data_IF_338898796515
#
_entry.id   IF_338898796515
#
_cell.length_a   1.000
_cell.length_b   1.000
_cell.length_c   1.000
_cell.angle_alpha   90.00
_cell.angle_beta   90.00
_cell.angle_gamma   90.00
#
_symmetry.space_group_name_H-M   'P 1'
#
loop_
_entity.id
_entity.type
_entity.pdbx_description
1 polymer ?
#
# COMPACT_ATOMS: atom_id res chain seq x y z
N UNK A 1 5.54 -23.65 -23.73
CA UNK A 1 4.39 -23.34 -24.14
C UNK A 1 3.42 -22.71 -23.86
N UNK A 2 3.50 -21.33 -24.68
CA UNK A 2 2.14 -19.86 -24.14
C UNK A 2 1.01 -21.06 -24.02
N UNK A 3 0.36 -20.56 -22.80
CA UNK A 3 -0.80 -21.41 -22.24
C UNK A 3 -2.27 -20.33 -23.13
N UNK A 4 -3.00 -20.57 -23.68
CA UNK A 4 -3.96 -20.44 -24.63
C UNK A 4 -5.17 -19.62 -23.55
N UNK A 5 -5.19 -18.17 -24.33
CA UNK A 5 -6.29 -17.52 -23.37
C UNK A 5 -7.54 -17.97 -22.69
N UNK A 6 -8.03 -19.53 -22.98
CA UNK A 6 -9.15 -20.11 -22.71
C UNK A 6 -8.60 -20.74 -21.23
N UNK A 7 -7.12 -21.02 -21.33
CA UNK A 7 -6.39 -21.91 -20.31
C UNK A 7 -6.33 -20.86 -18.74
N UNK A 8 -5.79 -19.65 -19.18
CA UNK A 8 -5.82 -18.61 -18.04
C UNK A 8 -6.58 -17.71 -17.44
N UNK A 9 -8.03 -18.36 -18.27
CA UNK A 9 -9.22 -17.64 -17.73
C UNK A 9 -9.86 -18.60 -17.07
N UNK A 10 -9.59 -20.14 -17.25
CA UNK A 10 -9.43 -21.33 -16.66
C UNK A 10 -8.94 -21.24 -15.02
N UNK A 11 -7.65 -20.66 -14.83
CA UNK A 11 -6.74 -20.89 -13.75
C UNK A 11 -7.48 -19.76 -12.83
N UNK A 12 -7.92 -18.90 -13.36
CA UNK A 12 -8.28 -17.61 -12.46
C UNK A 12 -10.04 -17.97 -12.02
N UNK A 13 -10.24 -18.87 -12.58
CA UNK A 13 -12.23 -19.40 -11.83
C UNK A 13 -11.19 -19.98 -11.09
N UNK A 14 -9.91 -21.56 -11.35
CA UNK A 14 -9.84 -22.15 -10.46
C UNK A 14 -9.63 -21.29 -9.24
N UNK A 15 -8.83 -20.37 -9.24
CA UNK A 15 -7.78 -19.58 -8.35
C UNK A 15 -9.68 -19.14 -7.24
N UNK A 16 -10.21 -18.06 -7.76
CA UNK A 16 -11.77 -18.06 -7.27
C UNK A 16 -12.32 -19.03 -6.76
N UNK A 17 -12.46 -19.61 -7.39
CA UNK A 17 -13.72 -20.88 -6.86
C UNK A 17 -12.97 -21.53 -5.76
N UNK A 18 -11.41 -21.82 -5.85
CA UNK A 18 -10.46 -22.71 -5.00
C UNK A 18 -10.22 -21.92 -3.92
N UNK A 19 -9.56 -22.98 -2.81
CA UNK A 19 -9.28 -22.41 -0.98
C UNK A 19 -7.62 -22.42 -1.16
N UNK A 20 -6.71 -22.64 -2.32
CA UNK A 20 -6.00 -22.08 -2.81
C UNK A 20 -5.20 -20.37 -2.05
N UNK A 21 -4.41 -19.71 -1.78
CA UNK A 21 -3.35 -18.57 -1.57
C UNK A 21 -3.32 -18.24 -2.90
N UNK A 22 -3.58 -16.58 -3.20
CA UNK A 22 -3.37 -16.29 -4.32
C UNK A 22 -2.95 -14.48 -4.37
N UNK A 23 -2.63 -14.19 -5.22
CA UNK A 23 -2.74 -12.50 -5.71
C UNK A 23 -3.63 -11.90 -6.80
N UNK A 24 -4.28 -11.42 -7.34
CA UNK A 24 -4.13 -10.49 -8.61
C UNK A 24 -3.65 -9.02 -8.47
N UNK A 25 -2.62 -9.00 -9.31
CA UNK A 25 -2.03 -7.59 -9.55
C UNK A 25 -2.45 -7.01 -10.78
N UNK A 26 -2.26 -5.80 -10.44
CA UNK A 26 -2.78 -5.07 -11.97
C UNK A 26 -1.82 -3.81 -11.46
N UNK A 27 -0.38 -3.81 -11.97
CA UNK A 27 0.43 -3.00 -12.17
C UNK A 27 1.12 -1.84 -13.22
N UNK A 28 0.00 -2.81 -14.15
CA UNK A 28 -0.08 -1.36 -15.75
C UNK A 28 -1.41 -1.59 -16.36
N UNK A 29 -2.09 -1.15 -17.56
CA UNK A 29 -3.25 -0.78 -17.92
C UNK A 29 -3.89 -1.56 -18.80
N UNK A 30 -2.48 -2.78 -19.38
CA UNK A 30 -3.17 -3.51 -19.96
C UNK A 30 -3.50 -5.10 -19.11
N UNK A 31 -2.86 -5.54 -18.32
CA UNK A 31 -2.17 -6.83 -17.78
C UNK A 31 -3.28 -6.86 -16.46
N UNK A 32 -3.48 -8.33 -16.39
CA UNK A 32 -3.55 -8.81 -14.43
C UNK A 32 -2.46 -9.88 -14.47
N UNK A 33 -2.00 -9.73 -13.59
CA UNK A 33 -1.13 -10.80 -13.02
C UNK A 33 -1.93 -11.97 -12.14
N UNK A 34 -1.71 -12.96 -12.16
CA UNK A 34 -2.09 -14.33 -10.80
C UNK A 34 -0.62 -14.78 -10.51
N UNK A 35 -0.57 -14.71 -9.25
CA UNK A 35 0.12 -15.55 -8.07
C UNK A 35 -0.78 -16.30 -7.59
N UNK A 36 0.31 -17.51 -7.42
CA UNK A 36 -0.45 -18.40 -6.49
C UNK A 36 1.06 -19.05 -5.87
N UNK A 37 0.75 -19.95 -4.76
CA UNK A 37 1.67 -20.77 -4.14
C UNK A 37 1.51 -20.78 -2.64
N UNK A 38 2.50 -20.96 -1.99
CA UNK A 38 1.89 -21.22 -0.33
C UNK A 38 2.33 -20.47 0.51
N UNK A 39 1.47 -20.05 1.55
CA UNK A 39 1.83 -19.28 2.53
C UNK A 39 2.92 -19.71 3.70
N UNK A 40 3.31 -18.58 4.07
CA UNK A 40 4.39 -19.11 5.38
C UNK A 40 3.98 -17.31 5.92
N UNK A 41 4.15 -17.70 7.26
CA UNK A 41 4.16 -16.09 7.83
C UNK A 41 5.92 -16.64 8.55
N UNK A 42 6.53 -15.25 8.90
CA UNK A 42 7.85 -15.35 9.52
C UNK A 42 7.76 -13.99 10.00
N UNK A 43 8.92 -14.12 11.59
CA UNK A 43 9.08 -13.30 12.27
C UNK A 43 9.71 -11.31 11.63
N UNK A 44 10.79 -11.52 10.84
CA UNK A 44 11.41 -10.98 10.66
C UNK A 44 11.74 -10.41 9.08
N UNK A 45 11.97 -9.23 8.73
CA UNK A 45 12.09 -9.11 7.23
C UNK A 45 12.75 -9.91 6.52
N UNK A 46 14.48 -10.10 7.27
CA UNK A 46 15.93 -11.12 6.60
C UNK A 46 15.17 -12.44 6.53
N UNK A 47 14.04 -12.77 7.11
CA UNK A 47 13.63 -14.48 7.56
C UNK A 47 12.25 -14.57 6.05
N UNK A 48 12.41 -13.88 5.17
CA UNK A 48 11.46 -13.70 4.13
C UNK A 48 12.24 -14.81 2.98
N UNK A 49 11.39 -15.94 2.57
CA UNK A 49 12.11 -17.13 2.12
C UNK A 49 12.75 -17.01 0.81
N UNK A 50 13.60 -15.93 0.61
CA UNK A 50 13.82 -15.66 -1.36
C UNK A 50 14.65 -16.68 -1.67
N UNK A 51 15.09 -17.55 -0.95
CA UNK A 51 16.11 -18.69 -1.38
C UNK A 51 15.68 -20.43 -0.88
N UNK A 52 15.23 -21.14 -1.57
CA UNK A 52 14.79 -22.69 -1.07
C UNK A 52 16.46 -23.33 -0.54
N UNK A 53 16.47 -24.26 0.20
CA UNK A 53 16.98 -24.98 0.77
C UNK A 53 18.40 -25.49 -0.03
N UNK A 54 18.11 -25.55 -1.30
CA UNK A 54 19.11 -26.27 -2.46
C UNK A 54 19.81 -24.57 -3.18
N UNK A 55 19.47 -23.44 -2.66
CA UNK A 55 20.16 -22.35 -3.09
C UNK A 55 19.33 -21.62 -4.32
N UNK A 56 18.02 -21.93 -4.93
CA UNK A 56 17.27 -21.65 -5.72
C UNK A 56 16.43 -20.74 -5.42
N UNK A 57 16.63 -19.64 -6.23
CA UNK A 57 16.01 -18.11 -5.85
C UNK A 57 14.18 -18.00 -6.41
N UNK A 58 13.70 -17.66 -5.17
CA UNK A 58 11.96 -18.07 -4.97
C UNK A 58 11.57 -16.52 -5.01
N UNK A 59 10.65 -16.49 -5.96
CA UNK A 59 9.94 -15.38 -6.00
C UNK A 59 8.76 -15.02 -4.84
N UNK A 60 8.29 -14.24 -4.29
CA UNK A 60 7.95 -13.59 -2.33
C UNK A 60 7.03 -12.63 -3.00
N UNK A 61 5.99 -12.68 -2.79
CA UNK A 61 4.56 -11.73 -2.35
C UNK A 61 4.58 -11.17 -0.80
N UNK A 62 5.41 -10.58 0.18
CA UNK A 62 5.70 -10.17 1.27
C UNK A 62 4.69 -9.02 1.67
N UNK A 63 3.36 -9.55 2.59
CA UNK A 63 2.93 -8.46 3.17
C UNK A 63 3.19 -8.29 4.58
N UNK A 64 4.18 -7.22 4.88
CA UNK A 64 4.64 -6.59 6.00
C UNK A 64 3.82 -5.37 6.98
N UNK A 65 3.14 -5.93 7.94
CA UNK A 65 2.31 -5.15 8.44
C UNK A 65 2.80 -4.09 9.52
N UNK A 66 2.21 -2.89 10.04
CA UNK A 66 2.74 -1.80 10.72
C UNK A 66 3.23 -2.13 12.00
N UNK A 67 3.22 -3.43 12.53
CA UNK A 67 3.74 -3.86 14.15
C UNK A 67 5.13 -4.23 13.52
N UNK A 68 5.45 -4.12 12.13
CA UNK A 68 7.13 -4.47 11.34
C UNK A 68 8.27 -3.53 12.19
N UNK A 69 7.44 -2.23 12.42
CA UNK A 69 8.70 -1.04 12.88
C UNK A 69 9.14 -1.60 13.91
N UNK A 70 8.92 -2.49 15.26
CA UNK A 70 9.53 -3.01 16.17
C UNK A 70 10.94 -3.58 15.83
N UNK A 71 11.43 -3.78 14.38
CA UNK A 71 12.56 -4.41 13.56
C UNK A 71 13.64 -2.69 13.80
N UNK A 72 12.74 -1.61 13.79
CA UNK A 72 13.51 -0.46 13.68
C UNK A 72 13.97 0.29 15.79
N UNK A 73 13.24 -0.68 16.81
CA UNK A 73 13.03 -0.28 18.15
C UNK A 73 11.96 1.00 18.19
N UNK A 74 11.27 0.80 17.19
CA UNK A 74 9.83 2.13 17.19
C UNK A 74 8.66 1.41 17.87
N UNK A 75 7.68 2.09 18.39
CA UNK A 75 7.05 1.47 19.31
C UNK A 75 5.37 1.70 18.52
N UNK A 76 4.51 0.44 18.42
CA UNK A 76 3.57 0.30 18.11
C UNK A 76 2.43 -0.32 19.16
N UNK A 77 1.16 -0.36 18.96
CA UNK A 77 0.00 -0.68 19.37
C UNK A 77 0.50 -2.44 18.53
N UNK A 78 0.19 -3.77 19.29
CA UNK A 78 1.01 -4.93 18.64
C UNK A 78 -0.84 -5.73 18.77
N UNK A 79 -0.72 -5.79 17.46
CA UNK A 79 -2.04 -7.07 17.04
C UNK A 79 -1.63 -8.55 17.06
N UNK A 80 -0.38 -8.63 16.78
CA UNK A 80 -0.13 -9.99 16.26
C UNK A 80 -0.12 -10.43 14.57
N UNK A 81 -0.61 -9.41 13.86
CA UNK A 81 -0.36 -9.08 12.20
C UNK A 81 0.73 -9.86 11.96
N UNK A 82 0.92 -10.84 11.21
CA UNK A 82 1.93 -11.63 10.79
C UNK A 82 2.91 -11.06 9.87
N UNK A 83 4.20 -10.93 9.70
CA UNK A 83 4.87 -11.14 8.10
C UNK A 83 4.61 -11.92 7.24
N UNK A 84 3.76 -12.16 6.41
CA UNK A 84 2.86 -13.17 5.62
C UNK A 84 3.60 -13.09 4.50
N UNK A 85 4.27 -14.51 3.90
CA UNK A 85 4.72 -14.66 2.26
C UNK A 85 4.26 -15.30 2.19
N UNK A 86 3.15 -14.83 0.90
CA UNK A 86 3.24 -16.09 -0.31
C UNK A 86 4.38 -16.46 -0.84
N UNK A 87 4.87 -17.40 -1.05
CA UNK A 87 5.67 -18.20 -2.01
C UNK A 87 5.31 -18.44 -3.12
N UNK A 88 5.63 -18.11 -3.99
CA UNK A 88 5.08 -17.82 -5.46
C UNK A 88 5.57 -19.22 -6.08
N UNK A 89 4.60 -19.99 -6.57
CA UNK A 89 4.96 -21.32 -7.28
C UNK A 89 4.65 -21.33 -8.79
N UNK A 90 3.32 -20.12 -8.93
CA UNK A 90 3.15 -20.08 -10.31
C UNK A 90 2.52 -18.44 -10.31
N UNK A 91 2.96 -18.04 -11.87
CA UNK A 91 3.10 -16.42 -12.23
C UNK A 91 2.66 -16.42 -13.30
N UNK A 92 1.79 -16.21 -13.42
CA UNK A 92 0.40 -15.88 -14.52
C UNK A 92 0.49 -14.57 -15.14
N UNK A 93 0.24 -13.93 -16.22
CA UNK A 93 -0.06 -13.04 -17.20
C UNK A 93 -1.54 -13.29 -17.58
N UNK A 94 -2.51 -12.72 -17.48
CA UNK A 94 -3.94 -12.53 -18.23
C UNK A 94 -3.73 -11.03 -18.89
N UNK A 95 -4.80 -11.01 -19.85
CA UNK A 95 -5.53 -9.55 -20.57
C UNK A 95 -6.19 -8.85 -19.20
N UNK A 96 -6.41 -7.54 -19.17
CA UNK A 96 -7.13 -7.32 -18.15
C UNK A 96 -8.85 -7.66 -19.01
N UNK A 97 -9.00 -7.48 -19.99
CA UNK A 97 -10.18 -7.50 -20.39
C UNK A 97 -10.90 -9.13 -20.28
N UNK A 98 -9.89 -10.13 -20.76
CA UNK A 98 -10.20 -11.34 -20.17
C UNK A 98 -10.52 -11.69 -18.60
N UNK A 99 -9.57 -10.96 -18.07
CA UNK A 99 -9.86 -11.25 -16.38
C UNK A 99 -11.38 -10.41 -15.80
N UNK A 100 -11.48 -9.06 -16.26
CA UNK A 100 -12.54 -8.52 -16.03
C UNK A 100 -13.73 -9.23 -16.59
N UNK A 101 -13.68 -10.11 -17.66
CA UNK A 101 -14.62 -11.21 -17.87
C UNK A 101 -15.46 -12.12 -17.24
N UNK A 102 -14.43 -12.84 -16.24
CA UNK A 102 -14.17 -13.62 -15.66
C UNK A 102 -14.53 -13.21 -13.80
N UNK A 103 -14.35 -11.94 -13.66
CA UNK A 103 -14.55 -11.47 -11.98
C UNK A 103 -16.18 -11.39 -11.76
N UNK A 104 -16.32 -11.49 -10.83
CA UNK A 104 -18.21 -11.10 -10.53
C UNK A 104 -18.29 -9.61 -10.53
N UNK A 105 -19.13 -9.18 -10.91
CA UNK A 105 -19.81 -8.02 -11.07
C UNK A 105 -21.18 -7.40 -10.28
N UNK A 106 -21.62 -8.71 -9.27
CA UNK A 106 -22.56 -7.97 -8.75
C UNK A 106 -22.08 -7.21 -7.50
N UNK A 107 -23.02 -5.93 -7.44
CA UNK A 107 -22.55 -5.46 -6.13
C UNK A 107 -22.98 -5.80 -5.00
N UNK A 108 -21.76 -6.03 -4.15
CA UNK A 108 -21.63 -6.54 -2.54
C UNK A 108 -22.64 -5.62 -1.85
N UNK A 109 -23.36 -6.00 -1.09
CA UNK A 109 -24.49 -5.40 -0.15
C UNK A 109 -23.58 -4.89 1.51
N UNK A 110 -23.65 -3.86 1.73
CA UNK A 110 -23.06 -3.65 2.89
C UNK A 110 -24.03 -3.36 3.94
N UNK A 111 -24.08 -3.96 5.62
CA UNK A 111 -24.79 -3.45 6.41
C UNK A 111 -23.65 -2.87 7.64
N UNK A 112 -24.09 -2.26 8.35
CA UNK A 112 -23.93 -1.07 9.02
C UNK A 112 -22.91 -0.57 8.88
N UNK A 113 -22.71 0.22 7.94
CA UNK A 113 -21.81 1.35 7.12
C UNK A 113 -21.64 2.37 7.97
N UNK A 114 -20.39 2.89 8.07
CA UNK A 114 -20.16 4.29 8.90
C UNK A 114 -18.39 3.86 9.10
N UNK A 115 -18.30 5.08 9.64
CA UNK A 115 -16.82 5.37 10.54
C UNK A 115 -16.81 4.87 11.89
N UNK A 116 -15.52 3.96 12.24
CA UNK A 116 -15.44 3.81 13.42
C UNK A 116 -15.55 4.78 14.98
N UNK A 117 -14.88 6.27 13.75
CA UNK A 117 -14.82 7.86 14.41
C UNK A 117 -15.80 8.60 13.73
N UNK A 118 -16.49 9.19 14.43
CA UNK A 118 -17.54 10.42 13.93
C UNK A 118 -16.55 11.53 13.39
N UNK A 119 -17.00 12.26 12.83
CA UNK A 119 -16.28 13.23 11.83
C UNK A 119 -15.96 14.69 13.11
N UNK A 120 -16.79 14.60 13.79
CA UNK A 120 -15.90 15.40 14.84
C UNK A 120 -15.77 14.77 16.19
N UNK A 121 -15.27 13.63 16.69
CA UNK A 121 -14.59 12.98 17.49
C UNK A 121 -13.32 13.23 16.43
N UNK A 122 -13.40 12.58 15.28
CA UNK A 122 -11.55 12.61 14.41
C UNK A 122 -11.34 14.23 14.16
N UNK A 123 -12.26 15.05 14.11
CA UNK A 123 -11.98 16.71 13.96
C UNK A 123 -11.45 16.91 15.50
N UNK A 124 -11.64 16.59 16.67
CA UNK A 124 -10.97 16.72 17.77
C UNK A 124 -9.82 15.77 18.35
N UNK A 125 -9.38 14.82 17.36
CA UNK A 125 -8.09 14.03 17.51
C UNK A 125 -7.09 14.65 16.46
N UNK A 126 -7.46 15.56 15.72
CA UNK A 126 -6.91 16.47 14.67
C UNK A 126 -6.48 17.42 15.22
N UNK A 127 -7.17 18.22 15.99
CA UNK A 127 -7.52 19.30 16.76
C UNK A 127 -6.13 19.40 17.67
N UNK A 128 -6.21 18.25 18.80
CA UNK A 128 -5.12 17.91 19.37
C UNK A 128 -4.23 17.73 19.43
N UNK A 129 -3.62 16.81 18.00
CA UNK A 129 -2.16 16.23 17.63
C UNK A 129 -1.65 17.84 17.07
N UNK A 130 -2.51 18.74 16.13
CA UNK A 130 -1.99 20.21 16.30
C UNK A 130 -1.42 20.99 17.17
N UNK A 131 -2.26 21.00 18.46
CA UNK A 131 -2.29 21.97 19.47
C UNK A 131 -0.53 21.32 20.29
N UNK A 132 -0.99 19.94 20.89
CA UNK A 132 -0.26 19.37 21.79
C UNK A 132 0.70 18.24 21.09
N UNK A 133 1.14 18.06 20.45
CA UNK A 133 2.08 17.17 19.41
C UNK A 133 2.70 18.21 18.32
N UNK A 134 2.55 18.71 17.13
CA UNK A 134 3.07 19.62 16.46
C UNK A 134 3.19 21.08 16.99
N UNK A 135 2.00 21.33 17.69
CA UNK A 135 2.90 22.99 18.76
C UNK A 135 3.72 22.64 20.14
N UNK A 136 3.92 21.51 19.85
CA UNK A 136 5.09 21.46 21.27
C UNK A 136 6.45 20.85 20.72
N UNK A 137 6.50 20.87 19.37
CA UNK A 137 7.73 20.41 18.51
C UNK A 137 7.79 19.14 19.08
N UNK A 138 7.04 18.15 19.01
CA UNK A 138 7.33 16.54 18.62
C UNK A 138 7.21 16.21 17.00
N UNK A 139 6.69 16.78 16.37
CA UNK A 139 7.43 16.90 15.10
C UNK A 139 6.81 17.90 14.47
N UNK A 140 7.22 17.71 12.70
CA UNK A 140 6.32 18.70 11.73
C UNK A 140 5.08 18.54 11.18
N UNK A 141 4.76 16.68 11.22
CA UNK A 141 3.32 16.39 10.49
C UNK A 141 3.61 14.52 10.95
N UNK A 142 2.08 14.57 11.64
CA UNK A 142 1.26 13.27 11.94
C UNK A 142 0.56 12.52 10.97
N UNK A 143 -0.11 11.14 10.49
CA UNK A 143 -0.79 10.95 10.26
C UNK A 143 -2.03 9.70 10.66
N UNK A 144 -2.84 10.11 11.59
CA UNK A 144 -3.71 9.24 12.45
C UNK A 144 -4.70 9.19 12.02
N UNK A 145 -5.01 7.10 12.14
CA UNK A 145 -6.29 6.71 11.26
C UNK A 145 -7.25 6.64 11.85
N UNK A 146 -8.54 7.00 11.19
CA UNK A 146 -9.64 5.77 11.73
C UNK A 146 -10.21 5.33 9.90
N UNK A 147 -11.35 4.09 10.69
CA UNK A 147 -11.87 2.84 10.00
C UNK A 147 -13.32 3.40 9.43
N UNK A 148 -13.01 3.25 8.02
CA UNK A 148 -14.75 2.76 7.50
C UNK A 148 -15.12 1.39 7.60
N UNK A 149 -16.09 1.01 8.06
CA UNK A 149 -16.29 -0.14 8.60
C UNK A 149 -17.96 -0.85 7.90
N UNK A 150 -17.84 -2.14 7.75
CA UNK A 150 -19.33 -2.71 7.34
C UNK A 150 -19.48 -4.10 7.72
N UNK A 151 -20.35 -4.70 7.46
CA UNK A 151 -20.87 -5.41 7.82
C UNK A 151 -21.21 -6.45 6.48
N UNK A 152 -20.01 -7.45 6.18
CA UNK A 152 -20.30 -8.42 4.66
C UNK A 152 -21.18 -9.98 4.80
N UNK A 153 -22.26 -10.30 4.59
CA UNK A 153 -22.49 -11.48 4.08
C UNK A 153 -22.13 -11.69 3.12
N UNK A 154 -21.26 -12.44 2.39
CA UNK A 154 -20.95 -13.04 1.23
C UNK A 154 -19.57 -13.34 1.38
N UNK A 155 -19.53 -14.73 0.36
CA UNK A 155 -18.28 -15.23 0.46
C UNK A 155 -16.85 -14.24 0.42
N UNK A 156 -16.13 -14.38 1.20
CA UNK A 156 -14.83 -13.16 1.15
C UNK A 156 -14.09 -12.97 -0.05
N UNK A 157 -14.10 -14.26 -1.03
CA UNK A 157 -12.58 -14.16 -2.22
C UNK A 157 -14.03 -13.59 -3.36
N UNK A 158 -15.29 -13.62 -3.32
CA UNK A 158 -16.58 -13.31 -4.42
C UNK A 158 -16.42 -12.02 -4.08
N UNK A 159 -16.43 -11.54 -2.13
CA UNK A 159 -16.60 -9.82 -2.26
C UNK A 159 -15.32 -9.44 -2.99
N UNK A 160 -14.26 -9.89 -2.43
CA UNK A 160 -12.68 -9.43 -2.78
C UNK A 160 -12.66 -9.25 -4.42
N UNK A 161 -12.91 -10.50 -4.99
CA UNK A 161 -13.05 -10.21 -6.45
C UNK A 161 -13.66 -8.86 -6.83
N UNK A 162 -15.13 -8.75 -6.53
CA UNK A 162 -15.60 -7.62 -7.16
C UNK A 162 -15.46 -6.57 -6.89
N UNK A 163 -14.92 -6.23 -5.83
CA UNK A 163 -14.18 -5.07 -5.76
C UNK A 163 -12.80 -4.73 -6.30
N UNK A 164 -11.93 -6.10 -6.50
CA UNK A 164 -11.44 -5.63 -7.38
C UNK A 164 -11.70 -5.16 -8.61
N UNK A 165 -12.52 -6.10 -9.75
CA UNK A 165 -13.29 -5.82 -10.88
C UNK A 165 -13.55 -4.60 -10.88
N UNK A 166 -14.58 -4.06 -9.94
CA UNK A 166 -14.93 -2.34 -9.76
C UNK A 166 -13.43 -1.24 -9.93
N UNK A 167 -12.49 -1.66 -8.81
CA UNK A 167 -11.65 -1.25 -8.91
C UNK A 167 -10.81 -0.75 -10.21
N UNK A 168 -10.61 -2.10 -11.05
CA UNK A 168 -10.16 -2.36 -12.53
C UNK A 168 -11.10 -1.45 -13.18
N UNK A 169 -12.34 -1.20 -13.38
CA UNK A 169 -13.02 -0.78 -14.27
C UNK A 169 -13.16 1.13 -13.70
N UNK A 170 -12.95 1.17 -12.57
CA UNK A 170 -13.27 2.73 -12.37
C UNK A 170 -12.38 3.84 -11.72
N UNK A 171 -10.95 3.17 -11.25
CA UNK A 171 -9.93 3.59 -10.94
C UNK A 171 -8.87 4.14 -11.67
N UNK A 172 -7.92 4.93 -11.67
CA UNK A 172 -7.27 5.06 -12.67
C UNK A 172 -5.82 5.72 -11.57
N UNK A 173 -5.12 6.07 -12.44
CA UNK A 173 -3.52 6.32 -11.87
C UNK A 173 -2.67 5.94 -10.32
N UNK A 174 -3.57 4.89 -10.21
CA UNK A 174 -3.24 3.74 -9.35
C UNK A 174 -1.69 3.15 -9.49
N UNK A 175 -0.82 3.17 -8.33
CA UNK A 175 0.31 2.99 -8.43
C UNK A 175 0.21 0.92 -8.79
N UNK A 176 -0.43 0.26 -7.99
CA UNK A 176 -0.89 -0.95 -8.06
C UNK A 176 -2.42 -1.18 -7.43
N UNK A 177 -2.92 -1.45 -8.44
CA UNK A 177 -4.99 -2.35 -8.64
C UNK A 177 -3.70 -3.94 -8.18
N UNK A 178 -4.72 -3.93 -6.53
CA UNK A 178 -4.68 -5.61 -6.19
C UNK A 178 -5.53 -6.39 -5.58
N UNK A 179 -6.04 -7.62 -5.41
CA UNK A 179 -6.47 -8.55 -4.52
C UNK A 179 -5.43 -9.89 -4.34
N UNK A 180 -5.98 -9.28 -2.85
CA UNK A 180 -4.50 -10.44 -2.06
C UNK A 180 -5.29 -11.38 -1.20
N UNK A 181 -5.26 -13.00 -1.47
CA UNK A 181 -6.19 -13.42 -0.70
C UNK A 181 -5.35 -14.88 0.06
N UNK A 182 -5.16 -14.83 1.22
CA UNK A 182 -4.18 -15.71 2.39
C UNK A 182 -5.09 -16.11 3.48
N UNK A 183 -4.91 -17.22 4.00
CA UNK A 183 -5.82 -17.69 5.25
C UNK A 183 -6.11 -16.68 5.99
N UNK A 184 -7.52 -16.38 6.22
CA UNK A 184 -8.13 -15.71 7.55
C UNK A 184 -7.71 -13.96 6.83
N UNK A 185 -7.64 -13.95 6.23
CA UNK A 185 -7.29 -12.33 5.55
C UNK A 185 -7.38 -12.20 4.12
N UNK A 186 -8.33 -11.14 3.64
CA UNK A 186 -8.56 -10.49 2.30
C UNK A 186 -7.73 -8.93 2.19
N UNK A 187 -6.87 -8.59 1.30
CA UNK A 187 -6.96 -7.39 1.35
C UNK A 187 -6.66 -6.92 -0.36
N UNK A 188 -7.95 -5.84 -0.84
CA UNK A 188 -8.35 -5.17 -1.90
C UNK A 188 -7.76 -3.80 -1.93
N UNK A 189 -7.01 -3.48 -3.03
CA UNK A 189 -6.68 -2.37 -2.52
C UNK A 189 -6.50 -1.23 -3.79
N UNK A 190 -6.30 -0.37 -4.35
CA UNK A 190 -6.08 0.32 -5.43
C UNK A 190 -4.88 1.85 -4.51
N UNK A 191 -3.53 1.32 -4.27
CA UNK A 191 -2.62 2.15 -3.97
C UNK A 191 -2.10 3.10 -4.85
N UNK A 192 -1.98 4.71 -4.79
CA UNK A 192 -1.24 5.27 -5.75
C UNK A 192 0.34 5.57 -4.91
N UNK A 193 0.50 5.00 -4.10
CA UNK A 193 1.83 5.48 -3.59
C UNK A 193 2.89 3.97 -3.66
N UNK A 194 4.01 4.01 -4.36
CA UNK A 194 5.36 3.19 -3.93
C UNK A 194 5.89 3.90 -2.79
N UNK A 195 6.21 2.53 -1.55
CA UNK A 195 6.98 2.64 -0.72
C UNK A 195 8.34 2.53 -1.51
N UNK A 196 8.83 1.59 -1.69
CA UNK A 196 10.17 1.34 -2.52
C UNK A 196 9.83 0.68 -3.85
N UNK A 197 10.73 0.89 -4.28
CA UNK A 197 11.19 -0.12 -5.54
C UNK A 197 12.69 -0.25 -5.73
N UNK A 198 13.68 -1.24 -6.01
CA UNK A 198 14.72 -1.44 -5.79
C UNK A 198 15.10 -2.87 -7.81
N UNK A 199 15.32 -1.91 -8.73
CA UNK A 199 15.24 -2.70 -10.04
C UNK A 199 16.64 -2.46 -10.33
N UNK A 200 17.21 -3.48 -10.71
CA UNK A 200 18.37 -3.44 -11.55
C UNK A 200 19.59 -2.75 -10.63
N UNK A 201 19.80 -2.37 -9.34
CA UNK A 201 20.00 -1.51 -8.19
C UNK A 201 19.89 -0.37 -8.37
N UNK A 202 18.34 0.35 -9.17
CA UNK A 202 18.05 1.41 -8.79
C UNK A 202 16.96 1.90 -7.74
N UNK A 203 17.09 2.24 -6.40
CA UNK A 203 15.91 2.77 -5.51
C UNK A 203 15.27 3.86 -6.04
N UNK A 204 13.66 3.54 -6.04
CA UNK A 204 12.81 4.81 -6.09
C UNK A 204 11.98 4.83 -5.26
N UNK A 205 11.87 6.39 -4.73
CA UNK A 205 10.56 6.81 -3.72
C UNK A 205 9.70 7.33 -4.62
N UNK A 206 8.51 7.42 -3.89
CA UNK A 206 7.23 8.36 -4.60
C UNK A 206 6.59 9.15 -3.41
N UNK A 207 7.17 10.14 -2.97
CA UNK A 207 6.75 10.59 -1.85
C UNK A 207 5.41 12.09 -2.63
N UNK A 208 3.84 11.13 -1.69
CA UNK A 208 2.97 12.16 -1.92
C UNK A 208 2.00 12.46 -1.10
N UNK A 209 1.85 13.70 -0.92
CA UNK A 209 1.04 14.71 -0.13
C UNK A 209 0.43 16.08 -1.46
N UNK A 210 -0.46 16.38 -0.45
CA UNK A 210 -1.30 17.34 -0.91
C UNK A 210 -2.55 16.79 -1.69
N UNK A 211 -4.06 16.77 -1.58
CA UNK A 211 -4.83 16.50 -2.10
C UNK A 211 -5.79 17.38 -2.91
N UNK A 212 -6.42 17.46 -3.92
CA UNK A 212 -7.32 17.95 -4.76
C UNK A 212 -8.44 17.15 -5.11
N UNK A 213 -9.14 17.19 -4.02
CA UNK A 213 -10.32 16.68 -4.07
C UNK A 213 -11.38 16.88 -5.67
N UNK A 214 -11.74 16.44 -6.16
CA UNK A 214 -12.56 16.45 -8.00
C UNK A 214 -14.17 16.92 -7.24
N UNK A 215 -14.59 18.22 -7.34
CA UNK A 215 -15.81 18.29 -7.00
C UNK A 215 -16.61 17.60 -8.13
N UNK A 216 -18.25 17.82 -7.38
CA UNK A 216 -19.19 16.79 -8.13
C UNK A 216 -19.49 17.32 -9.64
N UNK A 217 -19.12 18.63 -10.04
CA UNK A 217 -19.30 19.52 -11.52
C UNK A 217 -18.14 19.34 -12.18
N UNK A 218 -17.13 18.18 -11.89
CA UNK A 218 -15.52 18.49 -12.45
C UNK A 218 -14.64 19.18 -12.19
N UNK A 219 -13.33 19.48 -12.13
CA UNK A 219 -12.33 19.70 -12.00
C UNK A 219 -12.37 21.09 -13.12
N UNK A 220 -12.23 22.76 -12.66
CA UNK A 220 -11.59 23.20 -13.53
C UNK A 220 -10.08 23.99 -13.59
N UNK A 221 -9.83 24.40 -14.49
CA UNK A 221 -8.13 25.33 -14.42
C UNK A 221 -7.96 26.25 -13.11
N UNK A 222 -9.23 26.84 -12.90
CA UNK A 222 -9.36 27.99 -11.71
C UNK A 222 -9.31 26.84 -10.65
N UNK A 223 -9.76 26.09 -10.11
CA UNK A 223 -9.94 25.29 -9.15
C UNK A 223 -8.64 24.64 -8.44
N UNK A 224 -8.04 23.66 -9.90
CA UNK A 224 -7.02 23.47 -9.68
C UNK A 224 -5.76 24.43 -9.36
N UNK A 225 -5.33 25.71 -10.59
CA UNK A 225 -4.46 26.55 -9.71
C UNK A 225 -4.67 26.92 -8.39
N UNK A 226 -5.89 27.07 -7.80
CA UNK A 226 -5.97 27.15 -6.41
C UNK A 226 -5.09 26.41 -5.31
N UNK A 227 -5.18 25.24 -5.78
CA UNK A 227 -4.99 24.16 -5.00
C UNK A 227 -3.08 24.32 -5.11
N UNK A 228 -3.12 24.76 -6.54
CA UNK A 228 -1.42 24.35 -6.80
C UNK A 228 -0.71 25.72 -6.23
N UNK A 229 -1.49 26.65 -6.19
CA UNK A 229 -0.72 28.05 -5.30
C UNK A 229 -1.04 27.77 -3.71
N UNK A 230 -1.91 27.13 -3.17
CA UNK A 230 -1.77 26.83 -1.58
C UNK A 230 -0.77 26.48 -1.20
N UNK A 231 0.04 27.62 -0.39
CA UNK A 231 1.05 27.37 0.44
C UNK A 231 1.41 25.75 1.68
N UNK A 232 -0.02 26.26 2.06
CA UNK A 232 -0.49 24.70 2.54
C UNK A 232 0.22 23.38 2.29
N UNK A 233 -0.73 23.38 0.96
CA UNK A 233 -0.29 21.72 0.45
C UNK A 233 0.97 21.31 -0.50
N UNK A 234 1.70 22.93 -0.74
CA UNK A 234 3.01 22.77 -1.01
C UNK A 234 3.95 22.96 -0.21
N UNK A 235 3.81 23.33 1.03
CA UNK A 235 4.64 23.00 2.24
C UNK A 235 4.60 21.15 2.92
N UNK A 236 3.15 21.16 2.80
CA UNK A 236 3.02 19.59 3.39
C UNK A 236 3.55 18.51 2.13
N UNK A 237 3.82 18.98 0.90
CA UNK A 237 4.37 18.20 -0.12
C UNK A 237 6.52 18.41 0.22
N UNK A 238 6.88 19.39 0.40
CA UNK A 238 7.43 19.66 0.49
C UNK A 238 8.68 18.74 2.25
N UNK A 239 7.64 19.25 3.00
CA UNK A 239 7.86 18.39 4.25
C UNK A 239 8.21 16.65 4.34
N UNK A 240 7.23 15.82 3.41
CA UNK A 240 7.43 14.89 2.73
C UNK A 240 8.44 14.27 2.05
N UNK A 241 9.05 14.97 1.19
CA UNK A 241 10.17 15.11 0.20
C UNK A 241 11.38 15.00 0.86
N UNK A 242 11.16 16.12 1.94
CA UNK A 242 13.10 15.89 2.62
C UNK A 242 12.96 14.94 3.93
N UNK A 243 11.92 14.25 4.06
CA UNK A 243 11.98 13.17 4.84
C UNK A 243 12.05 11.59 4.42
N UNK A 244 11.79 11.31 3.23
CA UNK A 244 11.82 10.69 2.15
C UNK A 244 13.39 10.61 1.38
N UNK A 245 13.61 11.81 1.18
CA UNK A 245 15.53 12.05 0.98
C UNK A 245 15.98 11.58 2.35
N UNK A 246 16.02 11.81 3.62
CA UNK A 246 16.56 11.20 4.75
C UNK A 246 16.10 9.31 4.73
N UNK A 247 15.72 8.93 4.82
CA UNK A 247 15.40 7.60 4.22
C UNK A 247 16.32 7.14 3.10
N UNK A 248 16.16 7.74 1.66
CA UNK A 248 17.14 7.73 0.68
C UNK A 248 18.29 7.89 0.75
N UNK A 249 18.77 8.61 1.78
CA UNK A 249 20.14 8.47 1.92
C UNK A 249 21.09 7.52 2.99
N UNK A 250 19.60 7.16 3.92
CA UNK A 250 20.01 5.71 5.02
C UNK A 250 20.73 4.56 3.70
N UNK A 251 19.88 4.50 2.42
CA UNK A 251 19.94 3.04 1.84
C UNK A 251 20.55 2.82 0.45
N UNK A 252 20.92 4.77 -0.41
CA UNK A 252 21.50 4.91 -1.26
C UNK A 252 22.79 5.60 -0.99
N UNK A 253 24.17 4.89 -1.15
CA UNK A 253 25.54 5.32 -0.81
C UNK A 253 25.78 6.78 -2.05
N UNK A 254 25.37 7.10 -3.05
CA UNK A 254 25.47 8.78 -3.66
C UNK A 254 24.33 9.53 -3.94
N UNK A 255 23.42 9.25 -2.66
CA UNK A 255 22.29 9.96 -2.29
C UNK A 255 21.18 9.77 -3.56
N UNK A 256 20.20 10.74 -3.18
CA UNK A 256 19.15 10.99 -4.21
C UNK A 256 18.94 11.73 -4.92
N UNK A 257 18.06 11.95 -6.02
CA UNK A 257 18.47 12.51 -7.53
C UNK A 257 16.64 12.53 -7.73
N UNK A 258 15.83 13.49 -7.07
CA UNK A 258 14.52 14.61 -7.30
C UNK A 258 14.23 14.31 -8.80
N UNK A 259 13.14 14.00 -9.09
CA UNK A 259 12.25 14.62 -9.90
C UNK A 259 10.58 15.18 -9.66
N UNK A 260 10.40 16.07 -10.43
CA UNK A 260 8.97 16.58 -10.37
C UNK A 260 8.48 17.80 -9.89
N UNK A 261 7.74 18.64 -9.37
CA UNK A 261 6.60 17.63 -9.08
C UNK A 261 5.71 17.31 -10.02
N UNK A 262 5.06 16.10 -9.88
CA UNK A 262 4.18 15.95 -11.27
C UNK A 262 2.88 15.92 -10.68
N UNK A 263 1.75 15.49 -11.24
CA UNK A 263 0.08 15.56 -10.99
C UNK A 263 -0.20 13.88 -11.39
N UNK A 264 -1.15 13.25 -9.94
CA UNK A 264 -1.42 11.98 -10.18
C UNK A 264 -3.02 12.00 -10.22
N UNK A 265 -3.37 12.24 -11.14
CA UNK A 265 -4.84 12.24 -10.97
C UNK A 265 -5.36 10.45 -11.18
N UNK A 266 -6.22 10.78 -10.12
CA UNK A 266 -7.07 9.35 -9.57
C UNK A 266 -8.74 9.88 -10.37
N UNK A 267 -9.57 8.91 -9.84
CA UNK A 267 -10.87 8.79 -10.50
C UNK A 267 -11.62 9.91 -9.44
N UNK A 268 -11.36 9.87 -8.18
CA UNK A 268 -11.90 10.85 -7.45
C UNK A 268 -11.12 12.09 -6.72
N UNK A 269 -9.70 12.38 -6.55
CA UNK A 269 -8.83 13.22 -6.50
C UNK A 269 -7.70 13.10 -7.37
N UNK A 270 -6.62 14.68 -7.01
CA UNK A 270 -5.65 14.65 -7.83
C UNK A 270 -4.69 14.62 -6.92
N UNK A 271 -3.08 14.10 -6.56
CA UNK A 271 -2.33 14.23 -5.99
C UNK A 271 -0.96 14.63 -6.34
N UNK A 272 -0.53 15.61 -5.83
CA UNK A 272 0.99 16.23 -5.82
C UNK A 272 2.11 15.44 -5.66
N UNK A 273 2.55 14.99 -6.06
CA UNK A 273 4.33 13.84 -6.46
C UNK A 273 5.82 14.21 -6.54
N UNK A 274 6.34 13.50 -5.84
CA UNK A 274 7.36 13.83 -6.87
C UNK A 274 8.29 12.20 -6.55
N UNK A 275 9.60 11.93 -7.42
CA UNK A 275 10.21 10.96 -7.40
C UNK A 275 11.66 11.12 -6.81
N UNK A 276 11.98 10.34 -6.37
CA UNK A 276 13.06 10.31 -5.72
C UNK A 276 13.69 8.92 -6.36
N UNK A 277 14.69 9.08 -6.72
CA UNK A 277 16.07 7.73 -7.59
C UNK A 277 17.39 7.63 -7.00
N UNK A 278 17.73 6.93 -6.40
CA UNK A 278 18.84 6.55 -5.95
C UNK A 278 19.91 5.16 -6.37
N UNK A 279 20.96 4.83 -6.27
CA UNK A 279 21.33 3.86 -6.52
C UNK A 279 21.52 2.85 -5.19
N UNK A 280 21.22 1.59 -5.02
CA UNK A 280 22.39 0.86 -3.70
C UNK A 280 22.35 -0.52 -3.98
N UNK A 281 23.43 -1.01 -3.34
CA UNK A 281 23.90 -2.07 -3.37
C UNK A 281 23.65 -3.51 -2.33
N UNK A 282 22.35 -2.61 -1.32
CA UNK A 282 21.79 -3.07 -0.13
C UNK A 282 21.09 -4.30 -0.80
N UNK A 283 21.11 -5.42 0.24
CA UNK A 283 19.98 -6.87 0.29
C UNK A 283 18.47 -5.85 -0.18
N UNK A 284 17.42 -6.30 -0.84
CA UNK A 284 15.96 -5.52 -0.77
C UNK A 284 15.33 -5.58 0.58
N UNK A 285 15.49 -6.53 1.10
CA UNK A 285 14.86 -7.09 2.63
C UNK A 285 15.61 -5.75 3.44
N UNK A 286 16.54 -5.29 3.69
CA UNK A 286 17.62 -4.42 4.41
C UNK A 286 17.00 -2.86 3.87
N UNK A 287 16.81 -2.71 2.62
CA UNK A 287 16.28 -1.50 1.89
C UNK A 287 15.10 -1.39 2.69
N UNK A 288 14.15 -2.29 2.44
CA UNK A 288 12.72 -2.26 2.99
C UNK A 288 12.82 -2.27 4.34
N UNK A 289 13.56 -2.42 5.29
CA UNK A 289 13.64 -2.67 6.85
C UNK A 289 14.31 -0.92 6.87
N UNK A 290 15.13 -0.46 6.43
CA UNK A 290 15.49 1.09 6.75
C UNK A 290 14.41 1.62 6.10
N UNK A 291 13.79 1.65 5.26
CA UNK A 291 12.32 2.64 4.84
C UNK A 291 11.27 2.66 5.69
N UNK A 292 10.88 1.53 6.58
CA UNK A 292 9.69 1.47 7.19
C UNK A 292 9.29 2.57 7.84
N UNK A 293 8.29 3.17 7.99
CA UNK A 293 6.96 3.13 6.43
C UNK A 293 7.43 4.18 5.96
N UNK A 294 6.82 4.80 5.17
CA UNK A 294 6.88 6.10 4.64
C UNK A 294 6.22 7.39 5.27
N UNK A 295 6.88 8.41 5.39
CA UNK A 295 6.12 9.43 5.96
C UNK A 295 4.72 10.08 5.77
N UNK A 296 4.49 10.00 4.55
CA UNK A 296 3.16 9.71 4.05
C UNK A 296 2.06 8.96 4.73
N UNK A 297 2.17 8.43 5.08
CA UNK A 297 1.34 7.55 6.31
C UNK A 297 1.46 7.50 7.90
N UNK A 298 2.51 7.83 7.90
CA UNK A 298 3.10 7.88 9.77
C UNK A 298 3.27 9.08 9.97
N UNK A 299 4.05 9.80 9.68
CA UNK A 299 4.42 11.79 10.25
C UNK A 299 6.26 11.52 10.19
N UNK A 300 6.53 12.69 10.89
CA UNK A 300 8.14 12.60 10.72
C UNK A 300 8.29 14.14 12.18
N UNK A 301 9.07 13.81 13.13
CA UNK A 301 10.57 11.99 12.63
C UNK A 301 9.93 10.84 12.78
N UNK A 302 10.00 9.58 11.98
CA UNK A 302 9.53 8.62 11.80
C UNK A 302 9.44 7.82 13.66
N UNK A 303 10.42 7.61 14.42
CA UNK A 303 10.14 7.31 15.64
C UNK A 303 9.19 7.81 16.84
N UNK A 304 9.22 9.17 16.60
CA UNK A 304 8.13 9.96 17.54
C UNK A 304 6.48 10.02 16.63
N UNK A 305 6.68 10.17 15.47
CA UNK A 305 5.20 9.72 14.86
C UNK A 305 4.83 8.35 15.27
N UNK A 306 5.43 7.04 15.49
CA UNK A 306 5.35 5.41 15.77
C UNK A 306 4.52 5.90 17.52
N UNK A 307 4.93 7.09 18.38
CA UNK A 307 4.92 7.21 19.86
C UNK A 307 3.48 8.17 19.69
N UNK A 308 3.37 8.85 18.50
CA UNK A 308 1.94 9.60 18.49
C UNK A 308 1.00 8.99 18.41
N UNK A 309 1.18 8.06 17.30
CA UNK A 309 0.50 7.12 16.40
C UNK A 309 -0.23 6.45 17.61
N UNK A 310 0.75 5.72 18.95
CA UNK A 310 0.19 4.99 19.77
C UNK A 310 -0.59 5.44 20.82
N UNK A 311 -0.34 7.26 20.77
CA UNK A 311 -1.12 7.94 21.54
C UNK A 311 -2.30 8.22 21.46
N UNK A 312 -2.94 8.16 20.39
CA UNK A 312 -4.16 8.93 19.52
C UNK A 312 -4.87 7.98 18.83
N UNK A 313 -4.36 6.63 18.27
CA UNK A 313 -4.80 5.52 18.09
C UNK A 313 -4.84 4.49 19.30
N UNK A 314 -6.73 4.20 18.92
CA UNK A 314 -7.61 2.99 20.05
C UNK A 314 -6.85 1.33 19.67
N UNK A 315 -6.56 1.63 18.56
CA UNK A 315 -6.47 0.21 18.00
C UNK A 315 -5.32 0.12 17.44
N UNK A 316 -4.61 -1.53 16.82
CA UNK A 316 -3.21 -1.42 16.31
C UNK A 316 -3.67 -1.34 14.55
N UNK A 317 -2.96 -0.89 13.87
CA UNK A 317 -3.20 -0.76 12.65
C UNK A 317 -3.48 -2.25 11.53
N UNK A 318 -2.61 -3.36 11.70
CA UNK A 318 -2.68 -4.09 11.03
C UNK A 318 -1.67 -3.66 10.13
N UNK A 319 -2.41 -4.36 8.92
CA UNK A 319 -1.20 -3.77 7.64
C UNK A 319 -1.34 -2.55 6.69
N UNK A 320 -2.39 -1.58 7.64
CA UNK A 320 -2.90 -0.18 6.96
C UNK A 320 -1.38 0.68 7.70
N UNK A 321 -0.83 1.07 6.17
CA UNK A 321 0.36 1.83 6.44
C UNK A 321 2.05 1.07 6.11
N UNK A 322 1.48 -0.33 6.39
CA UNK A 322 2.65 -1.42 5.97
C UNK A 322 2.54 -1.41 4.41
N UNK A 323 3.15 -2.52 3.90
CA UNK A 323 3.21 -2.85 2.49
C UNK A 323 2.75 -3.96 1.74
N UNK A 324 2.61 -4.40 0.50
CA UNK A 324 3.06 -5.42 -0.01
C UNK A 324 4.26 -5.20 -1.21
N UNK A 325 5.31 -6.33 -0.76
CA UNK A 325 6.43 -6.18 -1.21
C UNK A 325 6.98 -7.27 -2.07
N UNK A 326 6.43 -7.12 -3.20
CA UNK A 326 7.02 -8.46 -4.42
C UNK A 326 8.31 -8.27 -4.89
N UNK A 327 8.89 -9.31 -4.13
CA UNK A 327 10.63 -9.51 -4.77
C UNK A 327 10.76 -10.77 -5.80
N UNK A 328 10.79 -10.38 -7.10
CA UNK A 328 11.37 -11.31 -8.20
C UNK A 328 13.11 -11.40 -8.31
N UNK A 329 13.25 -12.51 -8.88
CA UNK A 329 14.91 -13.34 -8.93
C UNK A 329 15.15 -12.48 -10.35
N UNK A 330 16.23 -12.10 -9.63
CA UNK A 330 16.94 -11.77 -10.77
C UNK A 330 18.16 -12.60 -11.86
N UNK A 331 18.51 -12.63 -13.34
CA UNK A 331 19.38 -13.45 -13.63
C UNK A 331 20.97 -13.40 -12.93
N UNK A 332 21.01 -12.28 -12.46
CA UNK A 332 22.22 -12.36 -11.75
C UNK A 332 22.16 -13.03 -10.15
N UNK A 333 20.84 -13.73 -9.72
CA UNK A 333 20.85 -14.56 -8.66
C UNK A 333 20.32 -13.76 -7.50
N UNK A 334 20.10 -12.38 -7.38
CA UNK A 334 19.64 -11.09 -6.48
C UNK A 334 17.94 -11.29 -6.38
N UNK A 335 17.62 -10.43 -5.89
CA UNK A 335 16.05 -9.74 -6.03
C UNK A 335 15.59 -8.79 -6.40
N UNK A 336 15.02 -8.26 -7.84
CA UNK A 336 13.97 -6.79 -7.69
C UNK A 336 13.25 -6.94 -6.74
N UNK A 337 12.69 -5.59 -6.11
CA UNK A 337 11.79 -5.33 -4.99
C UNK A 337 10.89 -4.39 -5.58
N UNK A 338 9.58 -4.78 -5.38
CA UNK A 338 8.50 -3.62 -5.67
C UNK A 338 7.35 -3.72 -4.90
N UNK A 339 6.91 -2.38 -3.96
CA UNK A 339 6.51 -2.35 -2.95
C UNK A 339 5.55 -1.06 -2.96
N UNK A 340 4.07 -1.43 -3.22
CA UNK A 340 3.13 -0.04 -2.70
C UNK A 340 3.04 0.09 -1.15
N UNK A 341 2.65 0.81 -0.53
CA UNK A 341 2.09 1.24 0.67
C UNK A 341 0.52 1.06 0.48
N UNK A 342 0.40 0.05 1.82
CA UNK A 342 -1.44 -0.31 1.92
C UNK A 342 -2.25 0.67 2.55
N UNK A 343 -2.62 1.79 1.56
CA UNK A 343 -3.90 2.41 1.69
C UNK A 343 -4.73 2.58 0.71
N UNK A 344 -5.69 2.95 0.71
CA UNK A 344 -6.89 3.29 0.26
C UNK A 344 -7.06 1.43 -0.39
N UNK A 345 -6.78 0.68 0.63
CA UNK A 345 -6.90 -0.78 0.85
C UNK A 345 -8.23 -0.99 1.95
N UNK A 346 -9.25 -1.62 1.57
CA UNK A 346 -10.11 -2.70 2.08
C UNK A 346 -9.26 -4.40 2.73
N UNK A 347 -9.82 -4.11 3.65
CA UNK A 347 -9.75 -5.63 4.54
C UNK A 347 -11.18 -6.19 4.90
N UNK A 348 -11.14 -7.54 4.82
CA UNK A 348 -12.08 -8.15 4.82
C UNK A 348 -11.48 -9.52 5.84
N UNK A 349 -12.25 -9.54 7.21
CA UNK A 349 -11.37 -10.45 8.08
C UNK A 349 -12.71 -10.75 9.20
N UNK A 350 -13.53 -12.02 8.39
CA UNK A 350 -14.51 -12.59 9.79
C UNK A 350 -15.46 -12.14 9.42
N UNK A 351 -16.37 -11.56 8.04
CA UNK A 351 -17.09 -10.76 7.80
C UNK A 351 -17.49 -9.10 7.83
N UNK A 352 -16.21 -8.58 8.37
CA UNK A 352 -16.07 -7.47 8.92
C UNK A 352 -15.16 -7.03 7.47
N UNK A 353 -15.76 -6.04 7.00
CA UNK A 353 -14.72 -5.00 6.37
C UNK A 353 -14.28 -3.53 6.97
N UNK A 354 -13.44 -3.56 6.33
CA UNK A 354 -12.38 -2.18 7.03
C UNK A 354 -11.55 -1.64 6.08
N UNK A 355 -12.13 -0.42 5.92
CA UNK A 355 -11.09 0.49 4.86
C UNK A 355 -10.64 1.93 5.72
N UNK A 356 -9.31 1.74 6.39
CA UNK A 356 -8.57 2.63 7.08
C UNK A 356 -8.08 3.57 6.16
N UNK A 357 -8.15 4.65 6.58
CA UNK A 357 -7.92 6.02 6.52
C UNK A 357 -7.07 7.22 7.00
N UNK A 358 -6.65 8.22 6.73
CA UNK A 358 -5.91 8.96 7.45
C UNK A 358 -5.57 10.24 6.80
N UNK A 359 -5.11 11.04 7.06
CA UNK A 359 -4.41 12.37 6.28
C UNK A 359 -3.41 13.24 7.34
N UNK A 360 -2.32 13.33 6.19
CA UNK A 360 -1.33 14.22 7.12
C UNK A 360 -1.84 15.54 7.35
N UNK A 361 -1.90 15.23 9.02
CA UNK A 361 -1.51 16.87 9.73
C UNK A 361 -0.13 17.71 10.26
N UNK A 362 -0.77 18.86 9.62
CA UNK A 362 0.72 20.11 9.48
C UNK A 362 0.08 21.09 10.55
#
# INVERSE_FOLDING_TARGET
>A
MTASPSSLTAELRAALAGGRPFALLARDTAHVELLTGEVVDVERLQDIPLHAADGATREVLALVPFRQVVERGFECHDDGAPLRCLVVDEHLTLDRDEAVSVLPGTAIPLADAGFDLSDSEYADIVRRVIADEIGRGEGANFVIRRDFTATVDVDPVTAGATWFRALLEHERGAYWTFLIVTPGHIAVGASPEAHVSAQGGVVTMNPISGTFRHPAGGATVETLTEFLSSTKETEELFMVVDEELKMMSAVCSDGGRITGPHLKEMSRLTHTEYMLRGRSTMDPRDILRETMFAPTVTGSPMQNACTVITRHERSPRGYYSGVAALFTPTPEGGHDLDAPILIRTAYLVDGTLRVPVGATLV
#
